data_IF_855600333172
#
_entry.id   IF_855600333172
#
_cell.length_a   1.000
_cell.length_b   1.000
_cell.length_c   1.000
_cell.angle_alpha   90.00
_cell.angle_beta   90.00
_cell.angle_gamma   90.00
#
_symmetry.space_group_name_H-M   'P 1'
#
loop_
_entity.id
_entity.type
_entity.pdbx_description
1 polymer ?
#
# COMPACT_ATOMS: atom_id res chain seq x y z
N UNK A 1 -41.46 21.95 -11.70
CA UNK A 1 -40.54 20.89 -10.80
C UNK A 1 -39.08 21.22 -10.38
N UNK A 2 -38.59 22.07 -9.31
CA UNK A 2 -37.61 22.38 -8.44
C UNK A 2 -36.59 21.48 -7.97
N UNK A 3 -35.51 21.05 -8.59
CA UNK A 3 -34.87 20.17 -8.20
C UNK A 3 -33.65 20.78 -7.51
N UNK A 4 -33.84 21.33 -6.05
CA UNK A 4 -33.10 21.52 -5.15
C UNK A 4 -31.39 20.94 -4.89
N UNK A 5 -30.53 21.72 -5.23
CA UNK A 5 -28.97 20.96 -5.05
C UNK A 5 -29.24 21.01 -3.44
N UNK A 6 -28.60 19.68 -2.71
CA UNK A 6 -28.83 19.75 -0.99
C UNK A 6 -26.80 20.56 -1.23
N UNK A 7 -26.27 21.35 -0.63
CA UNK A 7 -25.10 21.95 -0.44
C UNK A 7 -24.62 20.70 0.65
N UNK A 8 -23.52 20.40 -0.07
CA UNK A 8 -22.97 19.32 0.75
C UNK A 8 -21.93 19.78 1.81
N UNK A 9 -22.01 19.95 3.13
CA UNK A 9 -21.19 20.69 4.40
C UNK A 9 -20.32 19.79 4.47
N UNK A 10 -19.36 20.74 5.35
CA UNK A 10 -17.84 20.29 5.35
C UNK A 10 -17.79 19.16 6.37
N UNK A 11 -18.87 18.96 7.13
CA UNK A 11 -18.90 17.94 8.50
C UNK A 11 -19.41 16.52 7.85
N UNK A 12 -19.93 16.35 6.14
CA UNK A 12 -20.17 14.74 5.64
C UNK A 12 -19.12 14.43 5.33
N UNK A 13 -17.64 14.86 5.29
CA UNK A 13 -16.39 14.15 4.95
C UNK A 13 -15.80 13.70 5.87
N UNK A 14 -16.38 14.48 7.11
CA UNK A 14 -15.32 13.76 8.64
C UNK A 14 -15.98 12.45 9.08
N UNK A 15 -17.65 12.13 8.94
CA UNK A 15 -18.40 11.33 9.56
C UNK A 15 -19.33 10.08 9.06
N UNK A 16 -18.49 9.70 7.76
CA UNK A 16 -18.94 9.18 6.74
C UNK A 16 -19.63 7.46 7.59
N UNK A 17 -19.87 6.80 8.56
CA UNK A 17 -20.38 6.21 9.02
C UNK A 17 -21.78 6.74 9.72
N UNK A 18 -23.34 6.05 9.87
CA UNK A 18 -24.45 6.49 10.54
C UNK A 18 -23.98 6.16 11.93
N UNK A 19 -23.91 7.17 12.84
CA UNK A 19 -24.36 6.86 14.14
C UNK A 19 -25.46 6.73 14.49
N UNK A 20 -25.63 5.15 14.66
CA UNK A 20 -26.93 4.44 15.32
C UNK A 20 -27.06 5.00 16.56
N UNK A 21 -28.67 5.55 16.75
CA UNK A 21 -28.82 5.77 18.00
C UNK A 21 -29.03 4.97 19.14
N UNK A 22 -28.77 5.61 20.18
CA UNK A 22 -28.80 4.46 21.60
C UNK A 22 -29.90 3.71 21.88
N UNK A 23 -30.55 2.47 21.47
CA UNK A 23 -31.44 1.77 22.46
C UNK A 23 -30.64 0.94 23.60
N UNK A 24 -31.08 1.46 24.72
CA UNK A 24 -30.44 1.08 25.95
C UNK A 24 -30.93 -0.46 26.16
N UNK A 25 -30.02 -0.97 26.32
CA UNK A 25 -30.08 -2.57 27.02
C UNK A 25 -28.95 -3.60 26.22
N UNK A 26 -28.95 -3.33 24.99
CA UNK A 26 -27.95 -4.34 24.53
C UNK A 26 -26.01 -3.59 24.29
N UNK A 27 -25.71 -5.05 24.46
CA UNK A 27 -24.03 -5.00 24.66
C UNK A 27 -23.60 -4.68 23.40
N UNK A 28 -23.55 -3.80 22.38
CA UNK A 28 -23.17 -3.60 21.42
C UNK A 28 -21.66 -4.12 21.61
N UNK A 29 -21.33 -4.80 20.87
CA UNK A 29 -19.80 -5.80 21.15
C UNK A 29 -18.81 -4.40 20.28
N UNK A 30 -17.86 -4.50 21.25
CA UNK A 30 -17.40 -2.77 20.62
C UNK A 30 -16.78 -3.42 19.29
N UNK A 31 -17.12 -2.80 18.49
CA UNK A 31 -16.49 -2.94 16.76
C UNK A 31 -15.49 -2.61 16.42
N UNK A 32 -14.44 -3.71 16.55
CA UNK A 32 -12.81 -2.89 17.01
C UNK A 32 -12.73 -2.81 15.19
N UNK A 33 -12.50 -1.34 15.01
CA UNK A 33 -12.38 -0.35 13.92
C UNK A 33 -11.18 -1.39 13.18
N UNK A 34 -11.84 -1.80 12.24
CA UNK A 34 -10.68 -2.07 11.49
C UNK A 34 -9.78 -1.54 10.75
N UNK A 35 -8.62 -2.17 11.43
CA UNK A 35 -7.11 -1.01 10.56
C UNK A 35 -7.28 -0.76 9.35
N UNK A 36 -6.89 0.11 8.41
CA UNK A 36 -6.40 0.00 6.90
C UNK A 36 -4.98 0.62 6.87
N UNK A 37 -4.04 -0.04 6.49
CA UNK A 37 -2.95 0.54 6.35
C UNK A 37 -2.53 1.40 4.46
N UNK A 38 -1.99 1.96 4.64
CA UNK A 38 -1.95 2.87 3.29
C UNK A 38 -0.21 1.98 2.91
N UNK A 39 -0.14 1.63 1.26
CA UNK A 39 0.74 1.25 1.13
C UNK A 39 1.34 1.65 0.03
N UNK A 40 2.44 2.31 -0.02
CA UNK A 40 3.25 3.39 -1.33
C UNK A 40 3.90 1.59 -1.83
N UNK A 41 3.65 0.81 -3.25
CA UNK A 41 4.50 0.31 -3.74
C UNK A 41 5.09 0.56 -4.79
N UNK A 42 6.74 1.07 -4.51
CA UNK A 42 7.57 2.13 -5.29
C UNK A 42 8.20 0.93 -6.28
N UNK A 43 8.77 1.26 -7.36
CA UNK A 43 9.41 0.63 -8.03
C UNK A 43 10.67 -0.17 -7.39
N UNK A 44 11.50 0.75 -6.89
CA UNK A 44 12.58 0.11 -6.26
C UNK A 44 12.57 0.21 -4.62
N UNK A 45 11.96 0.59 -3.66
CA UNK A 45 10.94 0.47 -2.51
C UNK A 45 9.70 0.86 -2.32
N UNK A 46 9.37 0.45 -1.33
CA UNK A 46 8.00 0.59 -0.64
C UNK A 46 8.08 1.09 0.31
N UNK A 47 6.30 1.56 0.82
CA UNK A 47 6.79 2.14 2.08
C UNK A 47 4.98 1.89 2.41
N UNK A 48 5.01 1.88 3.60
CA UNK A 48 3.71 1.26 4.79
C UNK A 48 3.55 2.63 5.49
N UNK A 49 2.19 2.63 5.96
CA UNK A 49 1.45 3.56 6.89
C UNK A 49 0.53 3.23 7.60
N UNK A 50 0.19 3.09 8.52
CA UNK A 50 -1.33 3.50 9.04
C UNK A 50 -1.40 4.58 10.34
N UNK A 51 -2.80 4.48 10.50
CA UNK A 51 -3.41 6.28 11.08
C UNK A 51 -3.13 5.48 12.76
N UNK A 52 -2.72 5.59 13.73
CA UNK A 52 -2.24 5.61 15.26
C UNK A 52 -2.57 6.68 15.77
N UNK A 53 -3.69 6.52 16.83
CA UNK A 53 -4.20 7.92 17.18
C UNK A 53 -4.66 9.13 16.74
N UNK A 54 -5.12 9.23 15.31
CA UNK A 54 -5.32 10.00 14.19
C UNK A 54 -4.30 10.55 13.50
N UNK A 55 -3.04 9.99 14.20
CA UNK A 55 -1.82 10.41 13.44
C UNK A 55 -0.97 9.28 12.32
N UNK A 56 -0.25 9.99 11.10
CA UNK A 56 -0.13 8.94 9.88
C UNK A 56 1.48 8.53 10.96
N UNK A 57 1.89 7.37 11.22
CA UNK A 57 2.51 6.95 11.84
C UNK A 57 3.50 5.91 10.51
N UNK A 58 4.53 5.74 10.09
CA UNK A 58 5.11 4.86 8.94
C UNK A 58 5.44 3.43 10.11
N UNK A 59 5.24 2.40 8.99
CA UNK A 59 5.26 1.46 9.84
C UNK A 59 6.97 1.18 9.21
N UNK A 60 7.57 0.63 10.29
CA UNK A 60 9.41 0.36 10.11
C UNK A 60 9.10 -1.72 9.26
N UNK A 61 10.15 -1.92 8.51
CA UNK A 61 10.61 -2.89 8.21
C UNK A 61 10.97 -4.07 9.60
N UNK A 62 10.85 -4.89 9.88
CA UNK A 62 11.18 -5.94 10.79
C UNK A 62 12.37 -6.13 10.96
N UNK A 63 12.91 -6.03 9.74
CA UNK A 63 14.82 -6.02 9.61
C UNK A 63 15.61 -5.14 10.16
N UNK A 64 14.74 -3.64 10.36
CA UNK A 64 15.67 -2.76 11.04
C UNK A 64 15.60 -1.29 9.91
N UNK A 65 16.11 -0.23 9.95
CA UNK A 65 16.37 0.37 9.26
C UNK A 65 17.13 0.06 7.92
N UNK A 66 16.72 0.32 6.71
CA UNK A 66 17.15 0.02 5.82
C UNK A 66 18.52 1.28 5.56
N UNK A 67 19.08 1.01 3.97
CA UNK A 67 19.91 2.56 4.06
C UNK A 67 18.70 3.69 3.42
N UNK A 68 17.55 3.28 3.22
CA UNK A 68 16.65 4.42 2.90
C UNK A 68 15.35 4.22 4.07
N UNK A 69 15.85 4.47 5.45
CA UNK A 69 15.33 4.84 6.43
C UNK A 69 14.37 3.66 7.02
N UNK A 70 12.61 4.25 6.57
CA UNK A 70 11.84 2.94 7.28
C UNK A 70 11.01 2.13 5.68
N UNK A 71 11.51 2.59 4.79
CA UNK A 71 11.24 1.75 3.13
C UNK A 71 11.48 0.47 3.31
N UNK A 72 11.05 -0.18 2.49
CA UNK A 72 11.21 -1.82 2.13
C UNK A 72 11.73 -1.75 0.60
N UNK A 73 13.02 -2.14 0.56
CA UNK A 73 13.31 -2.49 -0.99
C UNK A 73 12.34 -3.56 -1.65
N UNK A 74 11.85 -2.99 -2.68
CA UNK A 74 11.23 -3.78 -3.76
C UNK A 74 11.55 -5.11 -4.58
N UNK A 75 12.42 -5.86 -3.27
CA UNK A 75 13.51 -6.81 -4.32
C UNK A 75 12.65 -8.53 -3.09
N UNK A 76 12.57 -9.15 -4.38
CA UNK A 76 12.05 -10.64 -4.36
C UNK A 76 13.68 -11.58 -4.98
N UNK A 77 13.95 -12.74 -4.27
CA UNK A 77 14.83 -13.54 -4.36
C UNK A 77 15.02 -14.79 -4.04
N UNK A 78 15.38 -15.65 -4.71
CA UNK A 78 15.07 -17.12 -4.66
C UNK A 78 16.50 -17.83 -4.14
N UNK A 79 16.46 -18.59 -3.09
CA UNK A 79 17.91 -19.28 -2.83
C UNK A 79 17.93 -20.57 -3.65
N UNK A 80 19.15 -20.90 -3.64
CA UNK A 80 19.42 -22.52 -4.56
C UNK A 80 18.25 -23.57 -3.76
N UNK A 81 18.56 -23.38 -2.52
CA UNK A 81 17.52 -24.46 -1.36
C UNK A 81 15.30 -24.20 -1.68
N UNK A 82 15.45 -22.91 -2.84
CA UNK A 82 14.40 -22.31 -2.87
C UNK A 82 13.59 -21.96 -1.58
N UNK A 83 14.16 -21.14 -0.89
CA UNK A 83 13.89 -20.33 0.09
C UNK A 83 13.49 -18.65 -0.48
N UNK A 84 12.68 -18.35 -0.18
CA UNK A 84 11.84 -17.05 -0.54
C UNK A 84 12.33 -15.92 0.22
N UNK A 85 13.22 -14.77 0.19
CA UNK A 85 14.08 -13.61 0.62
C UNK A 85 12.60 -12.54 -0.24
N UNK A 86 12.74 -11.99 1.16
CA UNK A 86 11.99 -10.26 0.01
C UNK A 86 12.62 -8.88 0.97
N UNK A 87 12.72 -8.37 0.52
CA UNK A 87 13.04 -6.72 0.95
C UNK A 87 14.89 -6.82 0.96
N UNK A 88 15.14 -6.45 2.17
CA UNK A 88 16.65 -5.97 2.10
C UNK A 88 17.71 -7.07 2.23
N UNK A 89 16.94 -8.34 2.97
CA UNK A 89 17.65 -9.80 2.59
C UNK A 89 17.85 -10.30 1.03
N UNK A 90 17.03 -9.74 0.19
CA UNK A 90 16.93 -10.17 -1.33
C UNK A 90 18.07 -9.18 -2.05
N UNK A 91 17.78 -7.96 -1.44
CA UNK A 91 18.43 -6.50 -2.17
C UNK A 91 20.24 -7.12 -1.99
N UNK A 92 20.29 -7.60 -0.66
CA UNK A 92 22.04 -7.81 -0.55
C UNK A 92 22.33 -8.89 -1.13
N UNK A 93 21.55 -10.03 -1.71
CA UNK A 93 21.93 -10.94 -2.28
C UNK A 93 22.06 -10.90 -3.89
N UNK A 94 21.35 -9.83 -4.70
CA UNK A 94 21.42 -9.15 -5.78
C UNK A 94 22.75 -9.42 -6.69
N UNK A 95 23.40 -9.31 -5.46
CA UNK A 95 25.11 -8.96 -6.05
C UNK A 95 26.10 -10.14 -6.49
N UNK A 96 25.47 -11.03 -5.41
CA UNK A 96 25.86 -12.78 -5.59
C UNK A 96 24.98 -13.92 -6.18
N UNK A 97 23.48 -13.16 -6.84
CA UNK A 97 22.56 -14.46 -7.19
C UNK A 97 21.69 -13.36 -7.90
N UNK A 98 22.26 -12.58 -9.23
CA UNK A 98 21.29 -12.12 -9.91
C UNK A 98 20.38 -12.35 -10.73
N UNK A 99 20.70 -13.66 -11.07
CA UNK A 99 19.55 -14.48 -11.75
C UNK A 99 18.45 -15.41 -11.02
N UNK A 100 18.42 -15.07 -9.52
CA UNK A 100 17.34 -15.43 -9.09
C UNK A 100 16.68 -14.40 -7.86
N UNK A 101 17.24 -13.21 -8.31
CA UNK A 101 16.87 -11.96 -7.55
C UNK A 101 15.77 -10.89 -8.41
N UNK A 102 14.65 -10.87 -8.44
CA UNK A 102 13.98 -9.84 -8.90
C UNK A 102 13.46 -8.04 -9.10
N UNK A 103 14.19 -7.11 -9.37
CA UNK A 103 13.93 -5.92 -8.73
C UNK A 103 13.28 -5.33 -9.87
N UNK A 104 12.47 -4.22 -9.32
CA UNK A 104 11.66 -3.43 -10.60
C UNK A 104 10.39 -3.81 -10.88
N UNK A 105 9.88 -4.67 -10.29
CA UNK A 105 8.67 -5.98 -10.99
C UNK A 105 7.63 -4.96 -11.50
N UNK A 106 7.59 -4.03 -10.83
CA UNK A 106 6.37 -3.21 -11.21
C UNK A 106 6.28 -2.31 -12.33
N UNK A 107 7.74 -2.50 -12.91
CA UNK A 107 7.78 -1.79 -14.60
C UNK A 107 6.69 -2.59 -15.35
N UNK A 108 6.42 -4.07 -15.18
CA UNK A 108 6.23 -5.39 -16.07
C UNK A 108 4.59 -5.33 -15.44
N UNK A 109 3.77 -4.25 -14.32
CA UNK A 109 2.59 -4.69 -14.01
C UNK A 109 1.26 -4.66 -15.47
N UNK A 110 0.71 -5.71 -15.23
CA UNK A 110 -0.78 -5.12 -16.04
C UNK A 110 -0.25 -5.84 -17.72
N UNK A 111 0.97 -6.43 -17.82
CA UNK A 111 1.76 -7.12 -18.93
C UNK A 111 1.41 -8.62 -19.02
N UNK A 112 1.72 -9.60 -20.27
CA UNK A 112 2.07 -10.80 -19.91
C UNK A 112 3.50 -11.31 -19.62
N UNK A 113 4.35 -10.47 -19.16
CA UNK A 113 5.80 -10.50 -18.59
C UNK A 113 5.92 -11.45 -17.70
N UNK A 114 6.89 -12.71 -18.02
CA UNK A 114 7.11 -13.92 -16.54
C UNK A 114 8.48 -13.95 -16.54
N UNK A 115 8.66 -14.29 -15.33
CA UNK A 115 10.28 -14.02 -14.60
C UNK A 115 10.00 -15.54 -14.09
N UNK A 116 11.47 -16.18 -14.46
CA UNK A 116 11.13 -17.90 -14.42
C UNK A 116 12.23 -17.34 -13.30
N UNK A 117 12.25 -18.23 -12.63
CA UNK A 117 12.96 -18.51 -11.50
C UNK A 117 12.93 -19.92 -10.68
N UNK A 118 14.40 -20.69 -10.83
CA UNK A 118 14.58 -22.24 -10.18
C UNK A 118 13.46 -23.04 -11.32
N UNK A 119 13.24 -22.94 -12.66
CA UNK A 119 12.48 -23.66 -13.22
C UNK A 119 10.54 -23.02 -13.37
N UNK A 120 10.12 -22.49 -12.50
CA UNK A 120 9.09 -21.73 -11.71
C UNK A 120 8.60 -20.31 -12.91
N UNK A 121 7.98 -20.33 -13.48
CA UNK A 121 7.53 -18.53 -13.90
C UNK A 121 6.42 -18.61 -12.76
N UNK A 122 7.00 -16.65 -13.09
CA UNK A 122 6.24 -15.96 -11.19
C UNK A 122 4.99 -14.79 -12.40
N UNK A 123 4.34 -14.46 -12.23
CA UNK A 123 3.58 -12.92 -13.09
C UNK A 123 4.25 -12.02 -12.13
N UNK A 124 4.25 -10.69 -13.17
CA UNK A 124 4.09 -9.95 -12.26
C UNK A 124 3.51 -9.11 -10.84
N UNK A 125 2.30 -9.73 -10.51
CA UNK A 125 1.40 -9.96 -9.78
C UNK A 125 1.77 -10.61 -8.51
N UNK A 126 2.37 -11.81 -8.70
CA UNK A 126 2.89 -12.87 -7.97
C UNK A 126 4.20 -12.29 -7.06
N UNK A 127 5.16 -11.76 -8.09
CA UNK A 127 6.26 -11.02 -7.62
C UNK A 127 5.97 -9.46 -6.46
N UNK A 128 5.33 -9.19 -7.13
CA UNK A 128 4.49 -7.81 -6.49
C UNK A 128 3.59 -8.18 -5.06
N UNK A 129 3.20 -9.11 -5.01
CA UNK A 129 1.97 -10.04 -4.07
C UNK A 129 3.17 -10.54 -2.83
N UNK A 130 4.06 -11.34 -2.85
CA UNK A 130 5.50 -11.51 -2.30
C UNK A 130 5.70 -10.18 -1.53
N UNK A 131 6.24 -8.91 -1.66
CA UNK A 131 6.33 -7.68 -1.20
C UNK A 131 5.17 -7.42 -0.03
N UNK A 132 4.09 -7.38 -1.05
CA UNK A 132 3.09 -7.17 0.06
C UNK A 132 2.62 -7.60 1.07
N UNK A 133 2.89 -9.30 0.68
CA UNK A 133 2.46 -9.66 1.71
C UNK A 133 3.98 -9.92 3.15
N UNK A 134 5.10 -9.42 2.82
CA UNK A 134 5.98 -8.76 3.45
C UNK A 134 5.68 -7.45 4.17
N UNK A 135 5.23 -6.38 3.82
CA UNK A 135 4.94 -4.98 4.31
C UNK A 135 3.56 -5.63 5.24
N UNK A 136 2.63 -6.33 5.03
CA UNK A 136 1.22 -6.90 5.60
C UNK A 136 1.87 -7.54 7.15
N UNK A 137 2.87 -8.23 6.90
CA UNK A 137 3.35 -9.17 8.07
C UNK A 137 4.23 -8.22 9.02
N UNK A 138 5.05 -7.22 8.16
CA UNK A 138 6.08 -6.25 8.80
C UNK A 138 4.80 -5.53 9.93
N UNK A 139 3.37 -4.80 9.23
CA UNK A 139 2.60 -4.06 9.92
C UNK A 139 1.74 -4.93 10.98
N UNK A 140 1.48 -6.02 10.80
CA UNK A 140 0.86 -7.13 11.73
C UNK A 140 2.10 -7.16 12.84
N UNK A 141 3.00 -7.15 12.79
CA UNK A 141 3.80 -7.58 13.86
C UNK A 141 3.92 -6.06 14.45
N UNK A 142 4.53 -4.86 13.75
CA UNK A 142 4.17 -3.82 14.31
C UNK A 142 3.09 -3.44 15.31
N UNK A 143 1.80 -3.72 14.57
CA UNK A 143 0.68 -3.08 15.36
C UNK A 143 -0.08 -4.52 16.29
N UNK A 144 0.63 -5.39 16.37
CA UNK A 144 -0.02 -6.46 17.50
C UNK A 144 -1.23 -6.84 17.18
N UNK A 145 -1.94 -7.06 15.39
CA UNK A 145 -2.97 -7.23 15.24
C UNK A 145 -2.93 -7.78 13.63
N UNK A 146 -3.93 -8.41 13.33
CA UNK A 146 -4.00 -8.55 11.68
C UNK A 146 -4.14 -7.63 11.09
N UNK A 147 -4.17 -7.37 10.20
CA UNK A 147 -4.57 -6.30 9.01
C UNK A 147 -4.99 -6.78 7.75
N UNK A 148 -6.30 -6.86 7.37
CA UNK A 148 -7.10 -7.53 6.42
C UNK A 148 -7.16 -6.13 5.64
N UNK A 149 -7.11 -5.00 5.13
CA UNK A 149 -7.28 -3.75 4.56
C UNK A 149 -6.30 -2.88 4.01
N UNK A 150 -6.09 -2.76 2.94
CA UNK A 150 -4.99 -1.73 2.25
C UNK A 150 -5.66 -0.37 1.07
N UNK A 151 -5.33 0.08 1.49
CA UNK A 151 -5.00 1.78 0.18
C UNK A 151 -4.02 1.25 -0.03
N UNK A 152 -3.51 1.23 -1.44
CA UNK A 152 -1.94 1.31 -2.48
C UNK A 152 -2.20 2.12 -3.29
N UNK A 153 -1.00 3.05 -3.52
CA UNK A 153 -0.77 3.78 -4.31
C UNK A 153 -0.26 3.62 -5.84
N UNK A 154 -0.37 3.88 -6.53
CA UNK A 154 -0.08 3.86 -7.85
C UNK A 154 0.05 5.01 -8.82
N UNK A 155 1.20 5.09 -10.06
CA UNK A 155 1.34 6.28 -10.93
C UNK A 155 -0.16 6.65 -11.66
N UNK A 156 0.32 7.95 -11.73
CA UNK A 156 -1.24 8.50 -12.30
C UNK A 156 -1.58 7.82 -13.89
N UNK A 157 0.07 7.67 -14.62
CA UNK A 157 -0.28 7.23 -15.93
C UNK A 157 -1.02 5.73 -16.61
N UNK A 158 -0.95 4.75 -14.82
CA UNK A 158 -1.16 3.50 -15.06
C UNK A 158 -2.40 3.77 -15.60
N UNK A 159 -2.86 2.68 -16.84
CA UNK A 159 -3.88 2.10 -17.62
C UNK A 159 -4.83 0.98 -16.72
N UNK A 160 -5.82 0.82 -16.86
CA UNK A 160 -6.79 -0.20 -15.97
C UNK A 160 -6.66 -1.84 -16.36
N UNK A 161 -5.07 -2.13 -17.22
CA UNK A 161 -4.55 -3.62 -16.85
C UNK A 161 -3.95 -3.33 -15.79
N UNK A 162 -3.49 -2.58 -15.63
CA UNK A 162 -2.17 -2.20 -14.73
C UNK A 162 -2.92 -2.09 -12.97
N UNK A 163 -3.74 -1.16 -13.43
CA UNK A 163 -4.97 -0.95 -11.85
C UNK A 163 -5.02 -2.26 -11.46
N UNK A 164 -5.66 -3.57 -12.32
CA UNK A 164 -6.34 -4.52 -11.76
C UNK A 164 -5.09 -5.38 -11.70
N UNK A 165 -4.17 -5.54 -12.19
CA UNK A 165 -3.21 -6.08 -11.87
C UNK A 165 -2.05 -5.97 -10.40
N UNK A 166 -2.07 -4.59 -9.88
CA UNK A 166 -1.88 -4.17 -8.83
C UNK A 166 -3.48 -4.78 -7.52
N UNK A 167 -4.01 -4.40 -8.03
CA UNK A 167 -5.22 -5.28 -7.17
C UNK A 167 -5.17 -6.61 -6.81
N UNK A 168 -4.89 -7.45 -8.11
CA UNK A 168 -4.57 -8.52 -7.83
C UNK A 168 -3.60 -9.07 -6.76
N UNK A 169 -2.47 -8.46 -7.16
CA UNK A 169 -1.50 -8.85 -6.33
C UNK A 169 -1.54 -8.38 -5.09
N UNK A 170 -2.24 -7.35 -4.08
CA UNK A 170 -3.43 -7.33 -3.29
C UNK A 170 -3.77 -8.33 -2.36
N UNK A 171 -4.82 -8.64 -3.47
CA UNK A 171 -5.85 -9.96 -3.29
C UNK A 171 -4.90 -11.36 -2.65
N UNK A 172 -3.81 -11.43 -3.76
CA UNK A 172 -2.89 -12.43 -3.44
C UNK A 172 -1.93 -12.52 -2.53
N UNK A 173 -1.78 -11.61 -1.75
CA UNK A 173 -1.08 -11.18 -0.60
C UNK A 173 -1.99 -11.24 0.49
N UNK A 174 -3.25 -11.85 0.29
CA UNK A 174 -4.13 -11.55 1.27
C UNK A 174 -4.58 -10.20 2.08
N UNK A 175 -4.67 -9.21 1.02
CA UNK A 175 -5.32 -8.10 1.62
C UNK A 175 -6.55 -7.25 0.86
N UNK A 176 -7.87 -7.34 1.48
CA UNK A 176 -8.80 -6.23 1.04
C UNK A 176 -7.96 -4.83 0.54
N UNK A 177 -7.95 -4.44 -1.02
CA UNK A 177 -7.60 -3.20 -1.83
C UNK A 177 -8.72 -2.60 -1.53
N UNK A 178 -9.27 -1.49 -0.76
CA UNK A 178 -10.14 -1.01 -0.87
C UNK A 178 -10.14 0.42 -1.61
N UNK A 179 -9.02 0.70 -1.94
CA UNK A 179 -8.95 1.42 -2.87
C UNK A 179 -7.44 1.67 -3.53
N UNK A 180 -7.50 2.24 -4.62
CA UNK A 180 -6.23 2.32 -5.46
C UNK A 180 -6.25 4.03 -5.38
N UNK A 181 -5.04 4.74 -5.49
CA UNK A 181 -5.03 6.02 -5.28
C UNK A 181 -3.60 6.15 -5.77
N UNK A 182 -3.90 7.82 -7.03
CA UNK A 182 -2.98 7.61 -7.42
C UNK A 182 -1.56 8.40 -6.77
N UNK A 183 -0.76 8.31 -6.76
CA UNK A 183 0.77 8.78 -6.13
C UNK A 183 0.69 9.90 -6.11
N UNK A 184 0.70 11.25 -7.12
CA UNK A 184 0.45 12.49 -7.30
C UNK A 184 -0.91 12.84 -6.36
N UNK A 185 -1.76 11.97 -6.23
CA UNK A 185 -3.20 12.60 -5.54
C UNK A 185 -2.45 12.44 -4.01
N UNK A 186 -1.91 11.00 -3.90
CA UNK A 186 -1.64 10.73 -2.28
C UNK A 186 -0.77 11.93 -1.77
N UNK A 187 -0.19 12.09 -2.85
CA UNK A 187 1.22 13.17 -1.94
C UNK A 187 0.89 14.87 -1.87
N UNK A 188 -0.21 15.23 -2.61
CA UNK A 188 -1.18 16.09 -2.37
C UNK A 188 -2.00 15.97 -0.90
N UNK A 189 -2.68 14.88 -1.09
CA UNK A 189 -3.33 15.50 0.22
C UNK A 189 -2.46 15.32 1.26
N UNK A 190 -1.30 14.45 1.66
CA UNK A 190 -0.87 14.24 2.64
C UNK A 190 -0.19 15.88 3.20
N UNK A 191 0.14 16.42 2.12
CA UNK A 191 0.60 18.18 2.23
C UNK A 191 -0.27 18.75 2.53
N UNK A 192 -1.92 18.70 2.44
CA UNK A 192 -2.87 19.84 2.39
C UNK A 192 -3.73 19.59 4.01
N UNK A 193 -3.49 17.72 4.38
CA UNK A 193 -3.32 17.68 5.86
C UNK A 193 -3.15 19.17 6.96
N UNK A 194 -1.96 19.67 6.83
CA UNK A 194 -1.34 20.02 7.30
C UNK A 194 -2.11 21.89 7.47
N UNK A 195 -2.62 22.13 6.40
CA UNK A 195 -3.14 23.19 5.58
C UNK A 195 -4.57 23.52 5.33
N UNK A 196 -5.08 23.06 6.28
CA UNK A 196 -6.24 22.76 6.30
C UNK A 196 -7.62 24.28 6.29
N UNK A 197 -6.70 25.23 6.40
CA UNK A 197 -6.79 26.99 7.11
C UNK A 197 -6.82 28.00 5.85
N UNK A 198 -6.15 27.64 4.97
CA UNK A 198 -5.73 28.09 3.85
C UNK A 198 -6.33 27.79 2.45
N UNK A 199 -6.78 29.22 1.84
CA UNK A 199 -7.93 29.03 1.38
C UNK A 199 -7.58 28.01 -0.64
N UNK A 200 -7.81 28.07 -1.30
CA UNK A 200 -7.77 27.48 -2.43
C UNK A 200 -6.31 27.34 -3.16
N UNK A 201 -5.45 26.47 -2.92
CA UNK A 201 -4.37 26.29 -3.42
C UNK A 201 -3.97 25.48 -5.22
N UNK A 202 -3.02 25.66 -5.42
CA UNK A 202 -2.86 25.39 -6.92
C UNK A 202 -1.35 24.30 -5.82
N UNK A 203 -1.51 23.01 -6.94
CA UNK A 203 -0.02 21.88 -6.08
C UNK A 203 0.52 21.31 -6.73
N UNK A 204 1.43 21.66 -6.95
CA UNK A 204 2.05 20.82 -8.38
C UNK A 204 2.86 19.60 -7.36
N UNK A 205 2.67 17.97 -7.94
CA UNK A 205 3.78 17.16 -7.63
C UNK A 205 4.46 16.78 -8.50
N UNK A 206 5.80 16.97 -7.96
CA UNK A 206 6.79 16.22 -8.51
C UNK A 206 7.68 15.55 -8.06
N UNK A 207 7.48 14.34 -8.88
CA UNK A 207 8.14 12.54 -8.17
C UNK A 207 9.10 12.43 -9.28
N UNK A 208 10.21 12.13 -8.57
CA UNK A 208 11.23 11.41 -9.66
C UNK A 208 11.46 10.17 -8.68
N UNK A 209 10.94 8.60 -9.11
CA UNK A 209 11.50 7.63 -8.26
C UNK A 209 12.82 6.53 -9.48
N UNK A 210 13.20 5.99 -8.86
CA UNK A 210 13.83 4.67 -9.71
C UNK A 210 13.14 3.54 -9.67
#
# INVERSE_FOLDING_TARGET
MKMGLSECTKNDLLHGYPVLAEKKGEIVADTKKEKIIGIDLGTSNSAASVLVGGKPTTIPSAEGASQYGKSFPSYVAFTEDGQMLVGEPARRQAVTNPENTISAIKRSMGTDHKVTVNGKQYSPQEISAFILQKIKKDAESFLGEPIEKAVITVPAYFDDNQRTATKDAGTIAGLDVVRLVNEPTAASLAYGLDKAEEDDMNIMVYDLGG
#
